data_IF_738702423274
#
_entry.id   IF_738702423274
#
_cell.length_a   1.000
_cell.length_b   1.000
_cell.length_c   1.000
_cell.angle_alpha   90.00
_cell.angle_beta   90.00
_cell.angle_gamma   90.00
#
_symmetry.space_group_name_H-M   'P 1'
#
loop_
_entity.id
_entity.type
_entity.pdbx_description
1 polymer ?
#
# COMPACT_ATOMS: atom_id res chain seq x y z
N UNK A 1 30.91 11.89 8.01
CA UNK A 1 30.66 10.66 8.57
C UNK A 1 32.14 10.17 9.60
N UNK A 2 31.21 9.73 10.84
CA UNK A 2 32.25 8.72 11.61
C UNK A 2 33.00 7.73 11.39
N UNK A 3 31.78 6.87 11.02
CA UNK A 3 31.73 5.29 10.36
C UNK A 3 31.42 5.06 8.84
N UNK A 4 31.52 3.74 8.77
CA UNK A 4 30.82 3.15 7.24
C UNK A 4 29.39 3.38 8.24
N UNK A 5 29.27 2.83 8.81
CA UNK A 5 27.69 2.63 9.90
C UNK A 5 27.27 3.88 9.86
N UNK A 6 27.51 4.98 10.18
CA UNK A 6 27.25 6.70 10.23
C UNK A 6 27.07 7.03 8.68
N UNK A 7 27.84 6.81 8.06
CA UNK A 7 27.62 7.10 6.42
C UNK A 7 26.54 6.62 5.74
N UNK A 8 25.88 4.88 6.03
CA UNK A 8 25.02 4.48 5.74
C UNK A 8 23.51 4.58 5.92
N UNK A 9 23.50 4.50 7.74
CA UNK A 9 22.21 5.38 8.64
C UNK A 9 21.80 6.73 8.03
N UNK A 10 22.79 7.59 7.81
CA UNK A 10 22.61 8.61 7.68
C UNK A 10 22.10 9.01 6.08
N UNK A 11 22.79 8.03 4.74
CA UNK A 11 22.08 8.21 3.61
C UNK A 11 20.30 6.87 3.93
N UNK A 12 20.50 6.07 4.69
CA UNK A 12 19.30 5.12 4.70
C UNK A 12 18.17 6.46 5.55
N UNK A 13 18.82 7.11 6.07
CA UNK A 13 17.19 7.90 6.70
C UNK A 13 16.97 9.03 5.99
N UNK A 14 18.00 9.79 5.51
CA UNK A 14 17.80 10.79 3.92
C UNK A 14 17.05 10.95 3.08
N UNK A 15 17.08 9.04 2.73
CA UNK A 15 16.74 8.82 1.04
C UNK A 15 15.44 8.52 1.77
N UNK A 16 15.10 7.72 3.00
CA UNK A 16 13.89 7.39 3.54
C UNK A 16 13.00 8.13 3.84
N UNK A 17 13.18 10.18 4.08
CA UNK A 17 12.62 10.94 4.15
C UNK A 17 11.80 11.94 2.83
N UNK A 18 13.18 11.86 2.02
CA UNK A 18 13.08 12.37 0.57
C UNK A 18 11.86 11.10 -0.26
N UNK A 19 11.86 9.99 -0.06
CA UNK A 19 11.21 9.00 -1.05
C UNK A 19 9.44 9.27 -0.07
N UNK A 20 9.63 9.10 1.20
CA UNK A 20 8.18 9.94 2.18
C UNK A 20 7.67 11.23 1.45
N UNK A 21 8.28 11.99 1.56
CA UNK A 21 7.72 13.35 0.75
C UNK A 21 7.36 12.97 -0.52
N UNK A 22 8.03 12.35 -1.54
CA UNK A 22 7.01 12.09 -2.82
C UNK A 22 5.41 11.12 -2.76
N UNK A 23 5.59 9.93 -1.85
CA UNK A 23 4.64 9.02 -1.28
C UNK A 23 3.76 10.20 -1.11
N UNK A 24 3.76 11.35 -0.18
CA UNK A 24 3.16 12.28 0.47
C UNK A 24 2.44 13.04 -0.88
N UNK A 25 2.99 13.77 -1.89
CA UNK A 25 2.71 14.19 -2.83
C UNK A 25 1.96 12.91 -3.68
N UNK A 26 2.12 11.88 -3.87
CA UNK A 26 1.32 10.82 -4.84
C UNK A 26 -0.11 10.75 -3.98
N UNK A 27 -0.06 10.75 -2.81
CA UNK A 27 -1.42 10.51 -1.75
C UNK A 27 -2.18 11.88 -2.07
N UNK A 28 -1.36 13.27 -1.61
CA UNK A 28 -2.32 14.72 -2.02
C UNK A 28 -2.88 14.76 -3.70
N UNK A 29 -2.12 13.89 -4.71
CA UNK A 29 -2.59 13.90 -6.26
C UNK A 29 -3.88 13.14 -6.65
N UNK A 30 -3.63 11.92 -6.04
CA UNK A 30 -4.57 10.55 -6.35
C UNK A 30 -5.81 11.09 -5.46
N UNK A 31 -5.78 10.97 -4.00
CA UNK A 31 -6.56 11.38 -3.11
C UNK A 31 -8.04 12.08 -3.59
N UNK A 32 -8.11 13.23 -3.80
CA UNK A 32 -8.71 14.54 -3.81
C UNK A 32 -9.78 14.23 -5.40
N UNK A 33 -8.84 13.41 -6.53
CA UNK A 33 -9.89 12.60 -7.47
C UNK A 33 -11.29 11.77 -7.12
N UNK A 34 -11.00 10.88 -6.13
CA UNK A 34 -12.29 9.95 -5.32
C UNK A 34 -12.98 10.61 -4.83
N UNK A 35 -12.98 11.39 -4.63
CA UNK A 35 -14.10 12.60 -4.59
C UNK A 35 -15.21 11.65 -3.12
N UNK A 36 -14.20 11.16 -1.86
CA UNK A 36 -14.68 10.80 -0.90
C UNK A 36 -15.93 10.99 -0.13
N UNK A 37 -17.03 10.39 0.17
CA UNK A 37 -18.15 10.81 0.93
C UNK A 37 -19.27 9.93 2.17
N UNK A 38 -19.43 10.59 2.95
CA UNK A 38 -19.98 9.12 3.48
C UNK A 38 -21.94 8.88 3.29
N UNK A 39 -22.16 7.71 2.74
CA UNK A 39 -23.24 6.96 2.16
C UNK A 39 -24.22 7.57 3.35
N UNK A 40 -25.46 6.91 2.62
CA UNK A 40 -26.61 6.87 3.60
C UNK A 40 -26.74 6.21 4.49
N UNK A 41 -25.96 5.17 4.71
CA UNK A 41 -25.79 3.99 5.47
C UNK A 41 -24.71 4.41 6.68
N UNK A 42 -24.22 5.75 6.71
CA UNK A 42 -22.68 5.85 6.97
C UNK A 42 -21.35 5.76 7.01
N UNK A 43 -21.32 4.95 5.71
CA UNK A 43 -19.65 4.36 5.41
C UNK A 43 -19.36 5.20 4.54
N UNK A 44 -17.83 5.34 4.39
CA UNK A 44 -16.76 5.69 3.34
C UNK A 44 -17.45 5.18 1.73
N UNK A 45 -17.96 5.96 1.13
CA UNK A 45 -18.18 5.33 -0.45
C UNK A 45 -17.23 7.09 -1.39
N UNK A 46 -17.01 6.42 -2.60
CA UNK A 46 -16.30 7.07 -3.44
C UNK A 46 -17.24 7.15 -4.56
N UNK A 47 -17.56 8.37 -5.49
CA UNK A 47 -18.14 8.97 -6.97
C UNK A 47 -17.03 9.09 -7.66
N UNK A 48 -15.85 9.49 -7.33
CA UNK A 48 -15.10 9.77 -8.13
C UNK A 48 -14.11 8.86 -8.54
N UNK A 49 -13.11 9.03 -9.44
CA UNK A 49 -11.73 7.97 -9.76
C UNK A 49 -10.52 8.33 -9.88
N UNK A 50 -9.55 7.77 -9.60
CA UNK A 50 -8.43 8.26 -9.74
C UNK A 50 -7.43 7.35 -10.61
N UNK A 51 -6.69 7.99 -11.38
CA UNK A 51 -6.39 6.62 -11.88
C UNK A 51 -4.79 5.42 -11.50
N UNK A 52 -4.56 6.56 -10.09
CA UNK A 52 -3.38 5.77 -9.45
C UNK A 52 -4.00 4.89 -8.09
N UNK A 53 -5.34 5.39 -8.05
CA UNK A 53 -6.10 5.11 -6.78
C UNK A 53 -7.54 4.19 -7.19
N UNK A 54 -7.90 3.28 -5.94
CA UNK A 54 -8.64 2.59 -6.67
C UNK A 54 -9.56 1.86 -5.59
N UNK A 55 -10.72 1.69 -5.29
CA UNK A 55 -11.39 1.32 -3.78
C UNK A 55 -11.43 0.22 -4.03
N UNK A 56 -10.98 -0.47 -2.71
CA UNK A 56 -10.82 -1.80 -2.37
C UNK A 56 -12.62 -2.75 -2.05
N UNK A 57 -12.38 -3.58 -2.36
CA UNK A 57 -13.63 -4.23 -2.65
C UNK A 57 -13.29 -5.29 -1.54
N UNK A 58 -12.81 -5.49 -0.99
CA UNK A 58 -12.18 -6.46 0.14
C UNK A 58 -10.61 -6.00 0.28
N UNK A 59 -10.27 -6.86 1.72
CA UNK A 59 -8.90 -6.77 2.17
C UNK A 59 -8.85 -7.72 3.34
N UNK A 60 -7.88 -8.80 3.40
CA UNK A 60 -7.89 -9.72 4.37
C UNK A 60 -6.82 -9.93 4.81
N UNK A 61 -6.24 -10.08 6.16
CA UNK A 61 -4.63 -10.97 6.59
C UNK A 61 -4.97 -12.56 5.80
N UNK A 62 -4.08 -13.23 4.98
CA UNK A 62 -4.37 -14.12 4.96
C UNK A 62 -3.40 -15.10 5.88
N UNK A 63 -2.26 -15.02 6.17
CA UNK A 63 -1.26 -15.59 7.01
C UNK A 63 -0.67 -14.57 7.44
N UNK A 64 0.18 -15.03 8.90
CA UNK A 64 0.43 -14.55 9.54
C UNK A 64 1.84 -15.83 10.48
N UNK A 65 3.15 -15.96 9.99
CA UNK A 65 3.91 -16.71 10.76
C UNK A 65 4.80 -16.45 11.62
N UNK A 66 4.98 -17.60 12.75
CA UNK A 66 5.39 -17.45 14.06
C UNK A 66 6.94 -16.56 13.58
N UNK A 67 7.18 -15.34 14.57
CA UNK A 67 8.48 -15.20 14.83
C UNK A 67 9.62 -16.25 14.67
N UNK A 68 10.95 -16.03 13.90
CA UNK A 68 12.22 -16.67 13.90
C UNK A 68 12.75 -16.32 15.64
N UNK A 69 13.43 -17.44 15.53
CA UNK A 69 14.40 -17.57 16.72
C UNK A 69 14.98 -15.57 17.59
N UNK A 70 14.62 -15.42 18.59
CA UNK A 70 15.45 -13.91 18.89
C UNK A 70 14.64 -12.68 18.29
N UNK A 71 13.62 -13.19 17.47
CA UNK A 71 12.91 -12.15 16.92
C UNK A 71 11.44 -11.94 17.60
N UNK A 72 10.47 -10.93 17.97
CA UNK A 72 9.38 -10.84 18.58
C UNK A 72 7.90 -10.50 17.37
N UNK A 73 8.46 -9.79 16.45
CA UNK A 73 7.82 -9.25 15.54
C UNK A 73 7.42 -11.13 14.42
N UNK A 74 6.68 -10.91 13.77
CA UNK A 74 6.09 -12.05 12.75
C UNK A 74 7.65 -12.55 11.57
N UNK A 75 7.80 -13.71 11.20
CA UNK A 75 8.45 -13.84 9.92
C UNK A 75 7.85 -13.25 8.86
N UNK A 76 6.32 -13.48 8.55
CA UNK A 76 6.27 -12.71 7.37
C UNK A 76 4.38 -12.24 7.60
N UNK A 77 3.87 -11.73 6.90
CA UNK A 77 2.31 -11.00 7.27
C UNK A 77 1.92 -11.48 5.25
N UNK A 78 1.20 -11.60 5.03
CA UNK A 78 0.14 -11.71 3.93
C UNK A 78 -1.29 -11.72 4.23
N UNK A 79 -1.44 -10.76 2.86
CA UNK A 79 -2.63 -10.19 2.87
C UNK A 79 -3.80 -10.48 1.35
N UNK A 80 -4.88 -10.53 1.48
CA UNK A 80 -5.60 -10.56 -0.06
C UNK A 80 -5.89 -9.19 -0.50
N UNK A 81 -5.88 -8.50 -1.10
CA UNK A 81 -6.71 -7.57 -1.66
C UNK A 81 -7.18 -7.84 -2.81
N UNK A 82 -9.12 -7.46 -2.80
CA UNK A 82 -9.27 -7.56 -4.20
C UNK A 82 -9.87 -6.10 -4.28
N UNK A 83 -9.82 -5.90 -5.88
CA UNK A 83 -10.37 -4.29 -6.29
C UNK A 83 -10.56 -4.25 -7.63
N UNK A 84 -11.92 -3.81 -7.92
CA UNK A 84 -12.56 -3.79 -9.98
C UNK A 84 -11.74 -2.64 -10.23
N UNK A 85 -11.37 -2.66 -11.59
CA UNK A 85 -11.18 -1.99 -12.47
C UNK A 85 -12.26 -1.56 -13.73
N UNK A 86 -13.39 -2.32 -13.36
CA UNK A 86 -14.43 -2.04 -13.85
C UNK A 86 -14.87 -0.48 -14.68
N UNK A 87 -14.89 0.77 -13.83
CA UNK A 87 -15.25 1.74 -13.51
C UNK A 87 -13.70 2.75 -14.52
N UNK A 88 -12.61 1.71 -14.85
CA UNK A 88 -11.72 2.61 -15.48
C UNK A 88 -11.66 2.40 -17.40
N UNK A 89 -10.97 3.62 -18.01
CA UNK A 89 -11.34 3.36 -19.31
C UNK A 89 -9.76 2.33 -19.79
N UNK A 90 -10.17 1.52 -20.91
CA UNK A 90 -9.16 0.41 -21.18
C UNK A 90 -7.30 0.80 -20.81
N UNK A 91 -7.38 2.22 -21.52
CA UNK A 91 -5.40 2.65 -20.95
C UNK A 91 -5.43 2.65 -19.58
N UNK A 92 -5.98 2.65 -18.52
CA UNK A 92 -5.91 2.85 -17.21
C UNK A 92 -5.85 1.22 -16.52
N UNK A 93 -7.14 0.95 -16.95
CA UNK A 93 -6.84 -0.77 -17.28
C UNK A 93 -5.73 -1.65 -17.22
N UNK A 94 -5.03 -1.47 -18.48
CA UNK A 94 -4.32 -2.00 -18.90
C UNK A 94 -2.92 -1.16 -17.81
N UNK A 95 -2.93 -0.22 -17.29
CA UNK A 95 -2.04 0.17 -16.40
C UNK A 95 -1.53 -0.74 -15.18
N UNK A 96 -3.05 -0.88 -14.39
CA UNK A 96 -3.16 -1.99 -13.09
C UNK A 96 -2.85 -3.57 -13.54
N UNK A 97 -3.12 -3.93 -14.99
CA UNK A 97 -2.59 -5.37 -14.88
C UNK A 97 -1.82 -5.08 -15.67
N UNK A 98 -0.74 -3.90 -15.29
CA UNK A 98 0.94 -4.20 -15.46
C UNK A 98 1.50 -3.93 -14.23
N UNK A 99 0.59 -4.61 -13.17
CA UNK A 99 1.40 -4.28 -11.91
C UNK A 99 2.07 -5.86 -11.83
N UNK A 100 3.44 -5.83 -11.35
CA UNK A 100 4.02 -7.03 -11.30
C UNK A 100 4.77 -7.61 -10.05
N UNK A 101 5.13 -8.63 -9.61
CA UNK A 101 5.93 -8.85 -8.27
C UNK A 101 6.86 -8.13 -7.61
N UNK A 102 6.59 -7.25 -6.85
CA UNK A 102 7.71 -6.93 -5.68
C UNK A 102 7.45 -5.23 -5.94
N UNK A 103 6.22 -5.29 -6.96
CA UNK A 103 5.77 -3.89 -6.68
C UNK A 103 5.47 -3.13 -5.61
N UNK A 104 5.79 -1.90 -5.06
CA UNK A 104 4.78 -1.79 -3.90
C UNK A 104 3.81 -0.87 -4.21
N UNK A 105 2.69 -1.43 -3.16
CA UNK A 105 1.52 -0.18 -2.98
C UNK A 105 1.40 0.09 -1.88
N UNK A 106 0.11 0.65 -1.86
CA UNK A 106 -0.34 1.74 -0.28
C UNK A 106 -1.70 1.11 0.00
N UNK A 107 -1.88 0.93 0.81
CA UNK A 107 -3.36 0.30 1.24
C UNK A 107 -3.68 2.06 2.08
N UNK A 108 -4.90 3.02 2.39
CA UNK A 108 -4.99 3.82 2.57
C UNK A 108 -6.28 3.44 2.86
N UNK A 109 -6.83 4.23 4.41
CA UNK A 109 -8.18 4.24 5.39
C UNK A 109 -8.40 5.72 5.35
N UNK A 110 -9.51 5.96 4.49
CA UNK A 110 -9.56 7.25 3.99
C UNK A 110 -11.46 7.43 4.68
N UNK A 111 -11.27 8.25 5.63
CA UNK A 111 -12.65 8.38 6.21
C UNK A 111 -12.74 10.31 6.19
N UNK A 112 -14.32 10.46 5.45
CA UNK A 112 -14.13 11.63 4.99
C UNK A 112 -15.27 12.21 6.57
N UNK A 113 -15.03 13.32 6.59
CA UNK A 113 -15.63 14.27 7.81
C UNK A 113 -17.12 14.27 7.14
N UNK A 114 -18.34 14.71 8.11
CA UNK A 114 -19.99 13.91 8.42
C UNK A 114 -19.53 15.77 7.43
N UNK A 115 -19.21 16.90 8.67
CA UNK A 115 -19.24 18.03 8.56
C UNK A 115 -18.75 19.11 7.39
N UNK A 116 -18.90 19.27 6.46
CA UNK A 116 -17.87 20.24 5.81
C UNK A 116 -17.37 21.36 6.78
N UNK A 117 -15.93 21.29 6.67
CA UNK A 117 -15.13 22.50 7.27
C UNK A 117 -15.45 23.51 7.09
N UNK A 118 -15.93 24.53 7.74
CA UNK A 118 -15.99 26.38 7.46
C UNK A 118 -15.04 26.44 6.73
N UNK A 119 -15.04 27.99 6.08
CA UNK A 119 -13.41 28.14 5.55
C UNK A 119 -12.38 28.56 6.32
N UNK A 120 -12.45 29.14 7.59
CA UNK A 120 -11.44 28.60 8.78
C UNK A 120 -10.70 27.92 9.27
N UNK A 121 -11.62 26.61 9.08
CA UNK A 121 -11.16 25.33 9.55
C UNK A 121 -10.41 24.55 8.66
N UNK A 122 -11.06 25.02 6.89
CA UNK A 122 -10.43 23.86 5.97
C UNK A 122 -9.15 25.02 5.50
N UNK A 123 -9.08 26.26 6.00
CA UNK A 123 -7.54 27.31 5.50
C UNK A 123 -6.70 26.63 7.06
N UNK A 124 -6.69 25.74 8.33
CA UNK A 124 -6.34 25.74 9.34
C UNK A 124 -6.16 23.67 9.27
N UNK A 125 -6.69 23.42 8.31
CA UNK A 125 -6.88 21.88 8.34
C UNK A 125 -5.17 21.39 7.66
N UNK A 126 -4.68 20.34 8.25
CA UNK A 126 -3.81 19.90 7.28
C UNK A 126 -4.20 18.61 6.40
N UNK A 127 -3.35 18.65 5.95
CA UNK A 127 -3.48 17.80 4.69
C UNK A 127 -4.12 16.32 5.08
N UNK A 128 -3.64 15.81 5.93
CA UNK A 128 -4.60 14.22 6.27
C UNK A 128 -6.51 14.46 6.83
N UNK A 129 -6.61 15.78 7.56
CA UNK A 129 -7.84 16.13 7.87
C UNK A 129 -8.26 16.67 6.35
N UNK A 130 -7.90 17.25 5.74
CA UNK A 130 -8.67 17.71 4.46
C UNK A 130 -8.79 16.64 2.98
N UNK A 131 -7.84 15.36 3.78
CA UNK A 131 -8.19 14.41 3.03
C UNK A 131 -9.28 13.19 3.38
N UNK A 132 -9.48 13.65 4.47
CA UNK A 132 -9.50 12.43 5.73
C UNK A 132 -8.76 11.23 5.29
N UNK A 133 -7.56 11.53 5.17
CA UNK A 133 -6.30 10.22 5.43
C UNK A 133 -6.71 9.89 7.12
N UNK A 134 -6.63 8.42 7.21
CA UNK A 134 -6.33 7.92 8.44
C UNK A 134 -4.99 7.24 8.34
N UNK A 135 -5.12 6.12 8.12
CA UNK A 135 -3.94 5.32 7.85
C UNK A 135 -3.61 4.92 6.42
N UNK A 136 -2.03 5.04 6.46
CA UNK A 136 -1.40 4.54 5.42
C UNK A 136 -0.55 3.48 5.76
N UNK A 137 -0.56 2.30 5.14
CA UNK A 137 0.32 1.03 4.98
C UNK A 137 0.85 0.93 3.57
N UNK A 138 2.28 0.59 3.62
CA UNK A 138 3.02 -0.07 2.85
C UNK A 138 2.38 -1.33 2.12
N UNK A 139 2.09 -1.83 1.16
CA UNK A 139 2.60 -3.28 1.16
C UNK A 139 2.94 -3.39 -0.38
N UNK A 140 3.64 -5.21 -0.29
CA UNK A 140 4.18 -5.16 -1.97
C UNK A 140 4.01 -6.76 -2.52
N UNK A 141 3.50 -6.91 -3.83
CA UNK A 141 2.97 -7.63 -4.65
C UNK A 141 3.81 -8.73 -4.78
N UNK A 142 3.19 -9.98 -3.85
CA UNK A 142 3.58 -11.17 -4.19
C UNK A 142 3.22 -11.91 -5.46
N UNK A 143 1.50 -12.07 -6.08
CA UNK A 143 1.09 -12.37 -6.66
C UNK A 143 -0.39 -11.53 -7.22
N UNK A 144 -0.45 -12.06 -8.45
CA UNK A 144 -1.89 -11.44 -8.81
C UNK A 144 -2.50 -11.91 -9.62
N UNK A 145 -3.75 -12.18 -9.32
CA UNK A 145 -4.91 -13.71 -10.39
C UNK A 145 -5.93 -12.49 -10.48
N UNK A 146 -6.65 -13.20 -11.60
CA UNK A 146 -7.70 -12.60 -12.14
C UNK A 146 -8.91 -13.05 -11.83
N UNK A 147 -9.98 -12.62 -12.06
CA UNK A 147 -11.50 -13.25 -11.71
C UNK A 147 -11.83 -14.44 -11.82
N UNK A 148 -11.14 -14.95 -12.86
CA UNK A 148 -11.10 -16.45 -12.92
C UNK A 148 -10.29 -17.47 -11.96
N UNK A 149 -9.25 -17.07 -11.29
CA UNK A 149 -8.19 -17.13 -10.22
C UNK A 149 -6.83 -17.62 -10.71
N UNK A 150 -6.88 -17.20 -12.27
CA UNK A 150 -5.55 -17.58 -12.84
C UNK A 150 -4.30 -16.63 -12.77
N UNK A 151 -3.54 -16.79 -12.41
CA UNK A 151 -2.02 -16.07 -12.09
C UNK A 151 -1.88 -14.76 -12.95
N UNK A 152 -1.62 -13.75 -13.23
CA UNK A 152 -1.14 -12.55 -13.67
C UNK A 152 0.25 -12.31 -13.97
N UNK A 153 0.74 -12.28 -14.82
CA UNK A 153 2.54 -11.57 -15.17
C UNK A 153 3.09 -12.41 -14.41
N UNK A 154 3.34 -13.40 -14.19
CA UNK A 154 4.44 -14.22 -13.34
C UNK A 154 5.61 -14.25 -14.51
N UNK A 155 6.83 -13.17 -14.10
CA UNK A 155 7.60 -13.47 -14.15
C UNK A 155 8.89 -14.17 -14.09
N UNK A 156 8.03 -15.30 -12.72
CA UNK A 156 9.26 -16.08 -11.92
C UNK A 156 9.37 -17.77 -12.90
N UNK A 157 8.79 -17.57 -14.06
CA UNK A 157 8.28 -18.62 -15.12
C UNK A 157 7.49 -19.65 -15.16
N UNK A 158 6.69 -19.90 -13.81
CA UNK A 158 6.11 -20.64 -13.95
C UNK A 158 4.80 -20.38 -15.17
N UNK A 159 4.77 -19.50 -15.53
CA UNK A 159 3.64 -19.26 -17.00
C UNK A 159 4.62 -18.92 -17.75
N UNK A 160 4.81 -19.76 -18.90
CA UNK A 160 5.34 -19.83 -19.91
C UNK A 160 4.94 -18.60 -20.88
N UNK A 161 5.70 -18.16 -22.35
CA UNK A 161 5.28 -16.88 -22.32
C UNK A 161 4.51 -17.36 -23.45
N UNK A 162 4.38 -18.54 -24.05
CA UNK A 162 3.53 -19.07 -24.36
C UNK A 162 2.08 -19.35 -24.26
N UNK A 163 1.86 -19.61 -23.26
CA UNK A 163 1.06 -19.69 -21.86
C UNK A 163 0.11 -18.49 -21.69
N UNK A 164 0.48 -17.04 -21.89
CA UNK A 164 0.15 -15.98 -21.22
C UNK A 164 -0.96 -14.97 -22.29
N UNK A 165 -2.01 -15.29 -21.34
CA UNK A 165 -3.57 -15.39 -22.08
C UNK A 165 -3.93 -13.96 -20.96
N UNK A 166 -4.69 -12.84 -21.69
CA UNK A 166 -4.87 -11.65 -21.48
C UNK A 166 -5.85 -12.02 -20.25
N UNK A 167 -5.76 -11.63 -18.97
CA UNK A 167 -6.56 -11.44 -17.83
C UNK A 167 -7.86 -11.41 -17.87
N UNK A 168 -8.60 -12.09 -17.18
CA UNK A 168 -9.81 -12.12 -17.38
C UNK A 168 -11.11 -11.66 -16.48
N UNK A 169 -11.97 -11.05 -17.33
CA UNK A 169 -12.86 -10.28 -16.01
C UNK A 169 -12.20 -8.60 -15.64
N UNK A 170 -13.03 -8.18 -14.84
CA UNK A 170 -12.76 -6.86 -14.05
C UNK A 170 -12.31 -6.79 -12.83
N UNK A 171 -12.00 -7.96 -12.04
CA UNK A 171 -11.71 -8.41 -10.50
C UNK A 171 -10.64 -8.73 -10.80
N UNK A 172 -9.92 -8.03 -9.63
CA UNK A 172 -7.86 -8.76 -9.13
C UNK A 172 -8.21 -8.65 -7.86
N UNK A 173 -7.84 -9.78 -7.44
CA UNK A 173 -6.71 -10.20 -6.33
C UNK A 173 -5.38 -10.27 -5.66
N UNK A 174 -5.23 -9.41 -5.75
CA UNK A 174 -3.95 -9.44 -5.40
C UNK A 174 -3.23 -9.55 -4.07
N UNK A 175 -2.32 -10.73 -3.88
CA UNK A 175 -1.67 -11.09 -2.56
C UNK A 175 -0.16 -10.20 -2.19
N UNK A 176 -0.37 -9.82 -1.10
CA UNK A 176 0.77 -8.52 -0.62
C UNK A 176 1.50 -9.11 0.65
N UNK A 177 3.04 -8.67 0.36
CA UNK A 177 3.54 -8.93 1.69
C UNK A 177 3.48 -7.80 2.49
N UNK A 178 3.10 -7.17 3.56
CA UNK A 178 2.93 -6.48 5.23
C UNK A 178 4.12 -6.14 5.59
N UNK A 179 4.52 -5.06 5.82
CA UNK A 179 5.68 -4.93 6.57
C UNK A 179 5.68 -5.19 7.92
N UNK A 180 6.23 -6.22 8.75
CA UNK A 180 6.22 -7.38 9.73
C UNK A 180 6.27 -6.54 10.94
N UNK A 181 7.17 -5.39 11.16
CA UNK A 181 7.24 -4.92 11.82
C UNK A 181 6.09 -3.56 12.32
N UNK A 182 5.64 -3.36 11.24
CA UNK A 182 4.46 -2.14 11.60
C UNK A 182 3.34 -3.14 12.03
N UNK A 183 3.53 -4.74 11.45
CA UNK A 183 2.17 -5.37 11.83
C UNK A 183 2.31 -5.64 13.83
N UNK A 184 3.94 -5.99 13.56
CA UNK A 184 3.70 -6.20 14.86
C UNK A 184 3.42 -4.75 16.41
N UNK A 185 4.09 -3.53 15.91
CA UNK A 185 3.64 -2.57 16.39
C UNK A 185 1.90 -2.21 16.31
N UNK A 186 1.18 -2.36 15.15
CA UNK A 186 -0.07 -2.30 15.04
C UNK A 186 -0.88 -3.11 15.84
N UNK A 187 -0.61 -4.00 16.39
CA UNK A 187 -1.31 -4.94 16.83
C UNK A 187 -1.02 -4.72 18.28
N UNK A 188 0.11 -4.41 18.40
CA UNK A 188 0.45 -4.76 20.15
C UNK A 188 -0.31 -3.01 20.33
N UNK A 189 -0.18 -1.89 19.95
CA UNK A 189 -0.83 -1.02 20.17
C UNK A 189 -2.42 -1.11 19.96
N UNK A 190 -2.93 -2.06 19.29
CA UNK A 190 -4.46 -2.47 19.95
C UNK A 190 -4.82 -3.44 20.77
N UNK A 191 -3.95 -4.14 21.21
CA UNK A 191 -3.98 -5.09 22.49
C UNK A 191 -4.04 -4.58 23.41
N UNK A 192 -2.82 -3.24 23.57
CA UNK A 192 -2.54 -2.23 24.91
C UNK A 192 -3.08 -1.18 25.32
N UNK A 193 -3.43 -0.43 24.08
CA UNK A 193 -3.74 0.82 24.50
C UNK A 193 -5.09 1.17 23.62
N UNK A 194 -6.09 -0.26 22.97
CA UNK A 194 -7.28 0.03 22.85
C UNK A 194 -7.41 0.36 21.29
N UNK A 195 -6.41 0.51 20.67
CA UNK A 195 -6.63 1.41 19.27
C UNK A 195 -7.18 0.69 18.67
N UNK A 196 -8.15 1.65 17.03
CA UNK A 196 -9.08 1.35 16.40
C UNK A 196 -8.10 -0.28 15.37
N UNK A 197 -8.91 -0.67 14.89
CA UNK A 197 -8.22 -1.59 14.06
C UNK A 197 -8.13 -1.35 12.54
N UNK A 198 -6.54 -1.08 12.39
CA UNK A 198 -5.98 -0.69 11.16
C UNK A 198 -6.52 -1.17 9.50
N UNK A 199 -6.49 -2.52 10.28
CA UNK A 199 -6.41 -4.22 9.10
C UNK A 199 -7.94 -3.89 8.25
N UNK A 200 -8.93 -3.73 9.34
CA UNK A 200 -10.38 -3.48 8.95
C UNK A 200 -10.71 -2.43 8.50
N UNK A 201 -9.76 -1.32 8.12
CA UNK A 201 -10.40 0.07 8.09
C UNK A 201 -10.11 0.15 6.43
N UNK A 202 -9.15 -0.15 5.70
CA UNK A 202 -8.56 -0.01 4.33
C UNK A 202 -9.50 -0.02 3.35
N UNK A 203 -9.80 1.28 2.76
CA UNK A 203 -11.00 1.22 1.57
C UNK A 203 -10.24 1.93 0.19
N UNK A 204 -8.84 2.39 0.09
CA UNK A 204 -8.23 2.52 -1.04
C UNK A 204 -7.02 1.52 -1.09
N UNK A 205 -6.53 1.37 -2.29
CA UNK A 205 -5.67 0.77 -2.92
C UNK A 205 -4.99 1.79 -4.33
N UNK A 206 -3.73 1.95 -3.75
CA UNK A 206 -2.85 3.18 -4.51
C UNK A 206 -1.66 2.84 -4.96
N UNK A 207 -1.35 2.52 -6.08
CA UNK A 207 -0.18 2.67 -7.37
C UNK A 207 0.75 3.87 -7.13
N UNK A 208 1.89 3.39 -7.55
CA UNK A 208 2.66 4.57 -8.04
C UNK A 208 3.30 4.83 -9.40
N UNK A 209 3.99 5.67 -10.21
CA UNK A 209 4.80 5.22 -11.12
C UNK A 209 6.18 4.55 -10.98
N UNK A 210 6.02 3.59 -11.72
CA UNK A 210 7.01 2.06 -11.64
C UNK A 210 7.66 3.11 -11.33
N UNK A 211 8.63 4.09 -12.12
CA UNK A 211 9.94 4.79 -12.47
C UNK A 211 10.34 5.47 -11.20
N UNK A 212 9.58 5.46 -10.43
CA UNK A 212 9.82 6.53 -8.92
C UNK A 212 9.17 5.29 -7.23
N UNK A 213 9.02 4.00 -8.08
CA UNK A 213 8.53 3.18 -7.12
C UNK A 213 9.40 2.44 -6.66
N UNK A 214 10.78 2.65 -6.42
CA UNK A 214 11.80 1.56 -6.18
C UNK A 214 12.77 1.86 -5.09
N UNK A 215 12.02 2.25 -4.04
CA UNK A 215 12.30 3.03 -2.68
C UNK A 215 12.96 2.36 -2.00
N UNK A 216 11.64 1.09 -1.44
CA UNK A 216 11.58 -0.07 -0.76
C UNK A 216 12.91 -1.33 -1.27
N UNK A 217 13.64 -1.66 -2.35
CA UNK A 217 14.31 -2.01 -2.60
C UNK A 217 16.06 -1.35 -2.50
N UNK A 218 15.66 0.33 -2.77
CA UNK A 218 16.71 0.72 -2.30
C UNK A 218 17.39 0.69 -0.46
N UNK A 219 16.42 1.03 0.02
CA UNK A 219 16.07 0.76 1.73
C UNK A 219 16.41 -0.61 2.20
N UNK A 220 16.42 -1.44 1.58
CA UNK A 220 16.42 -3.04 1.70
C UNK A 220 18.30 -3.20 1.31
N UNK A 221 18.79 -2.61 0.31
CA UNK A 221 19.65 -2.95 -0.13
C UNK A 221 20.70 -2.14 1.07
N UNK A 222 20.43 -1.15 1.43
CA UNK A 222 21.56 -0.23 2.25
C UNK A 222 21.02 -0.61 3.79
N UNK A 223 20.10 -1.51 4.01
CA UNK A 223 20.21 -1.84 5.26
C UNK A 223 21.16 -3.52 5.42
N UNK A 224 20.81 -4.32 4.31
CA UNK A 224 21.69 -5.32 4.30
C UNK A 224 23.10 -5.14 4.08
N UNK A 225 23.42 -4.49 3.37
CA UNK A 225 25.08 -3.75 3.51
C UNK A 225 25.21 -3.22 5.29
N UNK A 226 24.34 -2.90 5.61
CA UNK A 226 25.12 -2.30 6.97
C UNK A 226 24.61 -3.59 8.05
N UNK A 227 23.86 -5.17 7.71
CA UNK A 227 24.00 -6.00 8.34
C UNK A 227 25.32 -6.62 8.04
N UNK A 228 25.71 -6.55 7.24
CA UNK A 228 26.66 -7.77 6.36
C UNK A 228 28.44 -7.36 7.23
N UNK A 229 28.25 -6.06 7.43
CA UNK A 229 29.63 -5.33 7.64
C UNK A 229 29.70 -4.99 9.24
N UNK A 230 28.52 -5.67 9.99
CA UNK A 230 28.43 -5.77 11.38
C UNK A 230 28.65 -7.02 12.14
N UNK A 231 28.73 -8.05 11.04
CA UNK A 231 29.38 -9.34 11.89
C UNK A 231 31.22 -9.69 11.63
#
# INVERSE_FOLDING_TARGET
FLTLHDYLLRNFNLFRLESTYEIREDIQEAVPHLLAYINNEGEPAFRGWSRMGVPIKEFRISEVKQPNIGEVKPSSVTAEVTFSISSYKAQIRSEWDSLKEHDVLFLLSIRPSFEPLSAEEAAKATVPQRLGLQYVRGCEIIEIRDEEGSLMNDFTGRVKRDEWKPPKGELRTVTVALDTAQYHMDVTDIAEKGAEDVYGSFNILMRRKPKENNFKAILESIRDLMNEYCI
#
